data_IF_972159535804
#
_entry.id   IF_972159535804
#
_cell.length_a   1.000
_cell.length_b   1.000
_cell.length_c   1.000
_cell.angle_alpha   90.00
_cell.angle_beta   90.00
_cell.angle_gamma   90.00
#
_symmetry.space_group_name_H-M   'P 1'
#
loop_
_entity.id
_entity.type
_entity.pdbx_description
1 polymer ?
#
# COMPACT_ATOMS: atom_id res chain seq x y z
N UNK A 1 -59.99 -55.67 -1.08
CA UNK A 1 -59.76 -54.74 -0.48
C UNK A 1 -58.32 -54.42 0.88
N UNK A 2 -58.69 -55.41 1.10
CA UNK A 2 -57.46 -56.03 1.97
C UNK A 2 -56.35 -55.80 2.17
N UNK A 3 -55.84 -56.28 0.53
CA UNK A 3 -54.56 -56.17 0.50
C UNK A 3 -53.75 -55.02 -0.01
N UNK A 4 -54.30 -53.76 -0.40
CA UNK A 4 -53.81 -52.49 -0.98
C UNK A 4 -54.19 -51.87 0.57
N UNK A 5 -54.80 -52.12 1.34
CA UNK A 5 -54.23 -51.35 2.45
C UNK A 5 -53.62 -51.54 3.41
N UNK A 6 -52.69 -53.09 3.28
CA UNK A 6 -51.56 -53.51 3.86
C UNK A 6 -50.72 -52.85 2.94
N UNK A 7 -50.14 -52.69 1.77
CA UNK A 7 -48.97 -51.69 1.38
C UNK A 7 -48.92 -51.01 1.76
N UNK A 8 -50.33 -49.75 1.29
CA UNK A 8 -49.71 -48.55 2.10
C UNK A 8 -49.09 -48.11 3.61
N UNK A 9 -50.25 -49.17 4.47
CA UNK A 9 -49.87 -48.82 5.74
C UNK A 9 -48.18 -49.58 5.63
N UNK A 10 -47.31 -50.56 5.06
CA UNK A 10 -45.76 -50.77 4.51
C UNK A 10 -45.59 -49.83 4.43
N UNK A 11 -45.63 -49.07 2.75
CA UNK A 11 -45.24 -47.80 2.42
C UNK A 11 -45.33 -47.09 3.44
N UNK A 12 -46.13 -46.48 4.03
CA UNK A 12 -45.94 -45.34 4.90
C UNK A 12 -45.21 -45.64 6.19
N UNK A 13 -44.73 -47.09 7.04
CA UNK A 13 -44.06 -47.17 7.77
C UNK A 13 -42.61 -47.38 7.20
N UNK A 14 -42.00 -47.69 6.41
CA UNK A 14 -41.24 -47.50 5.38
C UNK A 14 -40.65 -46.21 5.34
N UNK A 15 -41.70 -45.51 4.57
CA UNK A 15 -40.97 -43.75 4.41
C UNK A 15 -40.94 -43.21 5.75
N UNK A 16 -41.34 -43.26 6.51
CA UNK A 16 -41.84 -42.66 8.01
C UNK A 16 -39.93 -43.52 8.54
N UNK A 17 -39.68 -44.00 8.33
CA UNK A 17 -38.37 -45.33 8.92
C UNK A 17 -37.30 -44.05 7.71
N UNK A 18 -37.51 -44.22 6.40
CA UNK A 18 -36.54 -43.79 5.27
C UNK A 18 -36.22 -42.20 5.94
N UNK A 19 -37.32 -41.16 6.53
CA UNK A 19 -37.50 -39.99 6.88
C UNK A 19 -36.17 -39.60 7.73
N UNK A 20 -36.62 -40.73 9.31
CA UNK A 20 -36.12 -40.83 10.25
C UNK A 20 -34.64 -41.07 10.32
N UNK A 21 -34.30 -41.97 9.49
CA UNK A 21 -33.11 -41.96 8.84
C UNK A 21 -32.09 -41.09 8.50
N UNK A 22 -32.54 -40.78 7.52
CA UNK A 22 -32.11 -39.24 6.32
C UNK A 22 -32.25 -38.02 7.71
N UNK A 23 -32.88 -37.59 8.59
CA UNK A 23 -32.87 -36.54 9.18
C UNK A 23 -31.53 -36.95 10.55
N UNK A 24 -31.53 -38.26 10.69
CA UNK A 24 -30.33 -38.39 11.56
C UNK A 24 -29.38 -38.47 10.86
N UNK A 25 -28.75 -38.87 9.39
CA UNK A 25 -27.88 -38.71 8.81
C UNK A 25 -27.54 -37.32 8.92
N UNK A 26 -28.33 -36.66 8.40
CA UNK A 26 -28.44 -34.95 8.04
C UNK A 26 -27.90 -34.07 9.11
N UNK A 27 -28.27 -34.44 10.52
CA UNK A 27 -28.02 -34.14 11.54
C UNK A 27 -26.82 -34.85 12.12
N UNK A 28 -26.18 -35.87 11.95
CA UNK A 28 -24.63 -36.24 12.28
C UNK A 28 -23.56 -35.72 10.97
N UNK A 29 -23.88 -35.65 10.23
CA UNK A 29 -23.33 -34.69 9.20
C UNK A 29 -23.00 -33.64 9.52
N UNK A 30 -24.03 -32.49 10.32
CA UNK A 30 -24.23 -31.19 10.42
C UNK A 30 -23.06 -30.87 11.65
N UNK A 31 -23.09 -31.84 12.95
CA UNK A 31 -22.71 -31.81 13.94
C UNK A 31 -21.23 -32.39 13.71
N UNK A 32 -20.55 -33.60 12.72
CA UNK A 32 -19.58 -33.43 12.55
C UNK A 32 -18.61 -32.71 11.34
N UNK A 33 -19.65 -31.70 11.07
CA UNK A 33 -19.08 -30.52 9.82
C UNK A 33 -18.53 -29.76 11.01
N UNK A 34 -19.31 -29.16 11.78
CA UNK A 34 -18.96 -27.95 12.81
C UNK A 34 -17.89 -28.69 13.41
N UNK A 35 -17.95 -29.64 13.87
CA UNK A 35 -17.00 -30.38 15.30
C UNK A 35 -15.19 -30.22 14.21
N UNK A 36 -15.84 -30.75 13.40
CA UNK A 36 -14.44 -30.36 12.37
C UNK A 36 -14.06 -28.94 11.99
N UNK A 37 -14.94 -27.76 11.72
CA UNK A 37 -14.84 -26.72 11.97
C UNK A 37 -14.36 -25.71 13.03
N UNK A 38 -14.71 -26.53 14.32
CA UNK A 38 -14.29 -25.76 15.82
C UNK A 38 -12.40 -26.43 16.00
N UNK A 39 -12.86 -27.43 15.72
CA UNK A 39 -10.92 -28.36 15.63
C UNK A 39 -10.52 -27.34 14.94
N UNK A 40 -11.00 -27.01 13.58
CA UNK A 40 -9.67 -26.37 12.56
C UNK A 40 -9.53 -25.23 12.71
N UNK A 41 -10.53 -24.36 13.65
CA UNK A 41 -10.40 -23.23 13.82
C UNK A 41 -9.41 -23.22 15.06
N UNK A 42 -9.37 -24.51 16.01
CA UNK A 42 -8.78 -24.33 17.53
C UNK A 42 -7.07 -24.52 17.16
N UNK A 43 -7.01 -25.85 16.00
CA UNK A 43 -5.70 -26.58 15.41
C UNK A 43 -4.87 -25.67 14.38
N UNK A 44 -5.93 -24.43 13.46
CA UNK A 44 -5.20 -23.55 12.95
C UNK A 44 -4.09 -22.99 13.90
N UNK A 45 -2.86 -23.36 13.54
CA UNK A 45 -1.66 -22.81 14.54
C UNK A 45 -1.41 -21.45 13.32
N UNK A 46 -1.30 -20.55 13.85
CA UNK A 46 -0.79 -18.67 13.41
C UNK A 46 0.15 -19.11 12.74
N UNK A 47 0.66 -17.99 11.76
CA UNK A 47 1.93 -18.16 11.14
C UNK A 47 2.72 -18.50 12.32
N UNK A 48 4.16 -19.27 12.00
CA UNK A 48 5.21 -19.44 12.83
C UNK A 48 5.93 -18.42 12.67
N UNK A 49 5.55 -18.09 13.68
CA UNK A 49 6.47 -16.44 14.45
C UNK A 49 7.95 -16.98 14.66
N UNK A 50 8.95 -16.94 14.08
CA UNK A 50 9.94 -17.85 13.99
C UNK A 50 10.56 -16.24 15.60
N UNK A 51 11.16 -17.00 16.43
CA UNK A 51 12.36 -15.66 17.17
C UNK A 51 13.08 -14.88 16.70
N UNK A 52 13.51 -13.83 16.43
CA UNK A 52 14.51 -12.85 15.63
C UNK A 52 15.41 -13.49 15.63
N UNK A 53 16.22 -13.65 16.95
CA UNK A 53 17.18 -13.63 17.66
C UNK A 53 18.39 -13.48 16.60
N UNK A 54 19.26 -12.34 16.77
CA UNK A 54 20.05 -12.22 15.77
C UNK A 54 19.62 -11.86 14.20
N UNK A 55 18.44 -12.15 13.75
CA UNK A 55 18.09 -12.33 12.41
C UNK A 55 17.91 -10.37 11.94
N UNK A 56 18.25 -11.12 10.70
CA UNK A 56 18.06 -9.31 9.78
C UNK A 56 16.44 -9.11 9.47
N UNK A 57 15.53 -8.17 9.84
CA UNK A 57 13.92 -7.98 9.43
C UNK A 57 14.08 -7.68 8.43
N UNK A 58 13.20 -8.24 7.53
CA UNK A 58 12.52 -7.84 6.43
C UNK A 58 11.40 -7.80 6.22
N UNK A 59 11.28 -6.10 5.73
CA UNK A 59 10.20 -5.46 5.28
C UNK A 59 9.80 -5.12 4.09
N UNK A 60 8.70 -5.99 3.27
CA UNK A 60 8.64 -5.91 2.13
C UNK A 60 7.12 -6.12 1.89
N UNK A 61 6.46 -4.38 1.97
CA UNK A 61 4.86 -4.73 1.68
C UNK A 61 4.72 -4.56 0.71
N UNK A 62 3.97 -5.94 0.34
CA UNK A 62 2.96 -5.73 -1.06
C UNK A 62 1.64 -5.17 -1.32
N UNK A 63 1.63 -3.98 -1.90
CA UNK A 63 -0.16 -3.54 -2.45
C UNK A 63 0.05 -1.62 -2.00
N UNK A 64 -0.99 -1.44 -1.52
CA UNK A 64 -1.04 -0.52 -1.38
C UNK A 64 -1.24 0.14 -0.11
N UNK A 65 -0.13 0.85 0.24
CA UNK A 65 -0.38 1.88 1.84
C UNK A 65 -1.45 2.60 2.32
N UNK A 66 -2.57 2.00 2.73
CA UNK A 66 -3.53 3.09 3.24
C UNK A 66 -3.84 3.51 4.20
N UNK A 67 -4.42 4.51 4.78
CA UNK A 67 -4.91 5.12 5.91
C UNK A 67 -6.19 4.40 6.55
N UNK A 68 -7.29 4.08 6.19
CA UNK A 68 -7.62 3.13 6.38
C UNK A 68 -8.18 2.13 5.20
N UNK A 69 -8.66 0.84 4.75
CA UNK A 69 -9.24 -0.02 4.32
C UNK A 69 -10.63 0.55 3.39
N UNK A 70 -10.77 -0.14 2.66
CA UNK A 70 -11.60 0.04 1.73
C UNK A 70 -12.26 -1.47 1.61
N UNK A 71 -13.58 -1.83 2.24
CA UNK A 71 -14.31 -3.06 1.71
C UNK A 71 -15.01 -2.67 0.80
N UNK A 72 -15.29 -3.73 -0.13
CA UNK A 72 -15.98 -3.64 -1.06
C UNK A 72 -17.27 -4.59 -0.50
N UNK A 73 -18.61 -3.59 0.06
CA UNK A 73 -19.69 -4.19 0.60
C UNK A 73 -20.61 -5.41 -0.09
N UNK A 74 -20.23 -5.26 -1.31
CA UNK A 74 -20.84 -5.89 -2.31
C UNK A 74 -20.26 -7.65 -2.50
N UNK A 75 -20.94 -8.45 -2.20
CA UNK A 75 -20.41 -10.44 -2.48
C UNK A 75 -20.15 -10.33 -3.91
N UNK A 76 -20.80 -9.61 -5.11
CA UNK A 76 -20.50 -10.11 -6.36
C UNK A 76 -19.51 -9.42 -6.71
N UNK A 77 -18.83 -8.31 -6.22
CA UNK A 77 -18.20 -7.15 -6.50
C UNK A 77 -16.36 -8.04 -5.60
N UNK A 78 -16.56 -8.71 -4.71
CA UNK A 78 -15.75 -9.12 -3.85
C UNK A 78 -15.20 -10.45 -4.35
N UNK A 79 -16.19 -11.13 -5.72
CA UNK A 79 -15.69 -12.84 -6.08
C UNK A 79 -15.03 -11.73 -7.54
N UNK A 80 -15.31 -11.33 -7.76
CA UNK A 80 -14.75 -10.63 -9.30
C UNK A 80 -13.57 -9.47 -9.51
N UNK A 81 -13.57 -8.66 -7.86
CA UNK A 81 -12.48 -7.93 -8.02
C UNK A 81 -11.15 -8.74 -7.22
N UNK A 82 -9.62 -8.39 -8.52
CA UNK A 82 -8.33 -8.15 -7.38
C UNK A 82 -8.81 -7.64 -6.78
N UNK A 83 -8.48 -7.99 -5.54
CA UNK A 83 -8.82 -7.61 -4.11
C UNK A 83 -6.92 -7.01 -4.38
N UNK A 84 -7.36 -5.69 -4.26
CA UNK A 84 -5.82 -5.10 -3.87
C UNK A 84 -5.42 -4.97 -2.78
N UNK A 85 -4.39 -5.73 -2.31
CA UNK A 85 -3.98 -5.95 -0.99
C UNK A 85 -3.24 -4.21 -0.49
N UNK A 86 -4.52 -4.42 0.33
CA UNK A 86 -4.23 -3.02 1.26
C UNK A 86 -3.47 -3.45 2.58
N UNK A 87 -2.75 -2.00 2.79
CA UNK A 87 -2.09 -2.70 4.25
C UNK A 87 -2.09 -1.49 4.95
N UNK A 88 -2.34 -1.50 6.00
CA UNK A 88 -3.01 0.12 7.27
C UNK A 88 -1.53 0.19 8.01
N UNK A 89 -1.45 2.01 7.33
CA UNK A 89 -0.58 3.04 7.32
C UNK A 89 -0.08 2.43 9.24
N UNK A 90 -0.81 2.45 9.88
CA UNK A 90 -0.83 2.31 11.54
C UNK A 90 0.02 0.36 11.51
N UNK A 91 -0.39 0.02 11.12
CA UNK A 91 0.13 -1.58 11.20
C UNK A 91 1.29 -1.77 10.79
N UNK A 92 1.97 -1.16 9.57
CA UNK A 92 3.07 -0.66 9.76
C UNK A 92 4.00 0.40 9.93
N UNK A 93 3.33 1.45 10.65
CA UNK A 93 4.43 2.15 11.82
C UNK A 93 4.37 1.47 13.22
N UNK A 94 3.31 0.75 13.48
CA UNK A 94 3.78 0.00 14.69
C UNK A 94 4.64 -1.62 14.41
N UNK A 95 4.99 -2.13 13.33
CA UNK A 95 5.90 -2.99 13.08
C UNK A 95 7.39 -2.25 12.70
N UNK A 96 7.33 -1.02 12.50
CA UNK A 96 8.82 -0.32 12.84
C UNK A 96 9.24 0.05 14.35
N UNK A 97 8.04 0.49 14.51
CA UNK A 97 8.43 0.85 15.86
C UNK A 97 8.68 -0.30 16.98
N UNK A 98 7.71 -1.67 16.71
CA UNK A 98 8.30 -2.60 17.44
C UNK A 98 10.01 -3.01 16.98
N UNK A 99 9.98 -3.27 15.56
CA UNK A 99 11.34 -3.18 15.26
C UNK A 99 12.45 -2.39 15.98
N UNK A 100 12.03 -0.91 15.91
CA UNK A 100 13.40 -0.01 16.94
C UNK A 100 13.73 -0.32 18.50
N UNK A 101 12.36 -0.85 18.85
CA UNK A 101 12.63 -1.05 20.29
C UNK A 101 13.00 -2.54 20.59
N UNK A 102 12.96 -3.77 19.96
CA UNK A 102 13.33 -5.34 20.04
C UNK A 102 15.02 -5.35 19.67
N UNK A 103 15.51 -5.59 21.05
CA UNK A 103 17.38 -5.71 20.78
C UNK A 103 17.34 -7.08 19.95
N UNK A 104 16.60 -7.84 20.03
CA UNK A 104 17.17 -8.71 19.00
C UNK A 104 17.22 -8.64 17.69
N UNK A 105 16.61 -7.96 17.20
CA UNK A 105 16.78 -7.47 15.56
C UNK A 105 17.76 -6.24 15.77
N UNK A 106 19.27 -7.04 15.15
CA UNK A 106 20.61 -5.73 14.44
C UNK A 106 20.32 -4.91 13.89
N UNK A 107 19.18 -5.70 12.65
CA UNK A 107 19.04 -4.20 11.02
C UNK A 107 17.72 -4.70 11.19
N UNK A 108 17.57 -3.78 9.59
CA UNK A 108 16.20 -4.15 9.18
C UNK A 108 16.47 -3.47 7.59
N UNK A 109 16.33 -4.22 6.83
CA UNK A 109 16.31 -4.55 5.32
C UNK A 109 15.10 -4.45 5.04
N UNK A 110 14.54 -3.15 4.05
CA UNK A 110 13.29 -2.49 3.36
C UNK A 110 13.51 -2.68 2.00
N UNK A 111 12.04 -3.51 1.38
CA UNK A 111 12.04 -3.16 -0.11
C UNK A 111 10.52 -2.43 -0.22
N UNK A 112 10.54 -1.86 -0.91
CA UNK A 112 9.24 -0.79 -1.05
C UNK A 112 8.74 -0.93 -2.63
N UNK A 113 9.72 -1.97 -3.02
CA UNK A 113 9.47 -1.93 -4.72
C UNK A 113 7.97 -2.35 -4.87
N UNK A 114 7.63 -3.64 -4.51
CA UNK A 114 6.23 -3.55 -4.94
C UNK A 114 5.15 -2.99 -3.80
N UNK A 115 5.30 -1.28 -3.65
CA UNK A 115 4.30 -1.25 -2.38
C UNK A 115 4.12 0.43 -2.98
N UNK A 116 3.06 0.95 -2.70
CA UNK A 116 2.27 2.22 -3.05
C UNK A 116 2.00 2.77 -2.09
N UNK A 117 1.27 4.25 -2.25
CA UNK A 117 0.64 4.98 -0.85
C UNK A 117 -0.46 6.00 -1.78
N UNK A 118 -1.38 5.74 -0.97
CA UNK A 118 -2.24 6.40 -0.93
C UNK A 118 -2.53 7.99 -1.04
N UNK A 119 -1.02 8.76 -0.34
CA UNK A 119 -0.82 9.76 -0.61
C UNK A 119 1.02 10.33 0.08
N UNK A 120 1.48 11.44 -0.35
CA UNK A 120 2.05 11.89 -0.08
C UNK A 120 2.10 11.99 1.83
N UNK A 121 1.64 12.17 2.34
CA UNK A 121 1.24 12.21 3.98
C UNK A 121 1.66 11.29 4.72
N UNK A 122 0.95 9.67 3.71
CA UNK A 122 1.01 8.92 4.30
C UNK A 122 2.77 8.30 4.19
N UNK A 123 3.18 8.56 3.25
CA UNK A 123 4.94 8.43 3.24
C UNK A 123 5.21 9.30 3.96
N UNK A 124 5.36 9.96 3.95
CA UNK A 124 5.84 11.82 5.26
C UNK A 124 5.63 10.79 6.56
N UNK A 125 4.48 10.52 6.90
CA UNK A 125 4.38 9.56 8.22
C UNK A 125 5.34 8.04 8.26
N UNK A 126 5.59 7.49 7.42
CA UNK A 126 5.97 6.23 7.14
C UNK A 126 8.00 6.92 7.53
N UNK A 127 8.07 7.94 6.52
CA UNK A 127 9.34 7.94 6.60
C UNK A 127 9.96 8.88 8.07
N UNK A 128 9.32 8.89 8.45
CA UNK A 128 9.44 9.63 9.87
C UNK A 128 9.81 8.74 11.02
N UNK A 129 9.07 7.32 10.80
CA UNK A 129 8.92 6.28 11.48
C UNK A 129 10.35 5.49 11.43
N UNK A 130 10.95 5.56 10.19
CA UNK A 130 11.96 4.92 9.26
C UNK A 130 13.57 5.76 9.73
N UNK A 131 13.16 7.12 9.79
CA UNK A 131 13.93 7.94 10.95
C UNK A 131 14.44 7.76 12.26
N UNK A 132 13.04 7.41 12.94
CA UNK A 132 13.36 6.76 14.27
C UNK A 132 14.18 5.67 14.93
N UNK A 133 13.70 4.87 13.92
CA UNK A 133 14.48 3.50 13.72
C UNK A 133 15.66 3.86 13.50
N UNK A 134 16.30 4.64 12.42
CA UNK A 134 17.88 4.90 11.91
C UNK A 134 18.14 4.82 13.37
N UNK A 135 17.68 6.43 14.25
CA UNK A 135 17.89 7.10 15.56
C UNK A 135 18.46 6.17 16.79
N UNK A 136 17.24 5.07 16.53
CA UNK A 136 17.47 4.22 17.74
C UNK A 136 19.00 3.09 17.41
N UNK A 137 19.86 3.42 16.93
CA UNK A 137 21.27 2.99 16.47
C UNK A 137 20.90 1.83 15.53
N UNK A 138 19.82 1.47 15.00
CA UNK A 138 19.70 0.12 14.27
C UNK A 138 20.30 0.46 12.70
N UNK A 139 20.86 -0.85 12.24
CA UNK A 139 21.24 -0.83 10.47
C UNK A 139 20.28 -0.67 9.89
N UNK A 140 19.63 0.47 9.34
CA UNK A 140 18.60 0.03 8.30
C UNK A 140 19.18 0.34 6.83
N UNK A 141 18.90 -0.79 5.76
CA UNK A 141 18.90 -0.83 4.87
C UNK A 141 18.07 -0.64 3.62
N UNK A 142 17.77 0.10 2.70
CA UNK A 142 17.13 0.35 2.08
C UNK A 142 17.22 -0.44 0.28
N UNK A 143 16.17 -1.06 -0.09
CA UNK A 143 16.63 -1.40 -1.46
C UNK A 143 15.75 -1.13 -2.39
N UNK A 144 16.15 -0.85 -3.39
CA UNK A 144 14.83 -0.80 -4.44
C UNK A 144 15.34 -0.49 -5.73
N UNK A 145 14.58 -1.40 -6.93
CA UNK A 145 14.79 -1.24 -8.23
C UNK A 145 14.67 -0.46 -8.89
N UNK A 146 13.67 0.10 -8.45
CA UNK A 146 13.01 1.82 -8.49
C UNK A 146 12.64 2.67 -7.94
N UNK A 147 12.95 3.53 -7.47
CA UNK A 147 12.95 4.88 -6.83
C UNK A 147 12.32 5.95 -7.06
N UNK A 148 10.80 6.01 -7.19
CA UNK A 148 9.85 7.16 -7.22
C UNK A 148 10.22 8.12 -5.93
N UNK A 149 9.57 9.39 -6.04
CA UNK A 149 9.54 10.21 -4.73
C UNK A 149 9.17 9.37 -3.81
N UNK A 150 8.24 8.89 -3.56
CA UNK A 150 7.67 8.56 -2.30
C UNK A 150 8.63 7.15 -1.86
N UNK A 151 9.01 6.19 -2.75
CA UNK A 151 10.18 5.29 -2.49
C UNK A 151 11.01 5.63 -1.71
N UNK A 152 11.82 6.83 -2.91
CA UNK A 152 13.19 7.73 -2.64
C UNK A 152 12.62 8.55 -1.28
N UNK A 153 11.90 8.75 -0.95
CA UNK A 153 11.78 9.63 0.71
C UNK A 153 12.07 8.80 1.87
N UNK A 154 11.26 7.51 1.82
CA UNK A 154 11.38 6.71 2.65
C UNK A 154 12.85 5.92 2.39
N UNK A 155 13.69 5.15 1.44
CA UNK A 155 14.89 4.84 1.34
C UNK A 155 16.04 6.13 1.84
N UNK A 156 15.43 6.91 1.50
CA UNK A 156 16.96 8.17 2.31
C UNK A 156 16.78 8.40 3.57
N UNK A 157 15.46 7.67 4.41
CA UNK A 157 15.63 7.92 6.00
C UNK A 157 16.31 6.67 6.54
N UNK A 158 16.89 5.87 5.36
CA UNK A 158 17.42 4.72 5.84
C UNK A 158 19.56 5.24 6.19
N UNK A 159 20.02 4.35 6.68
CA UNK A 159 21.40 4.46 7.29
C UNK A 159 22.26 4.14 5.60
N UNK A 160 21.95 2.88 4.41
CA UNK A 160 22.07 3.08 3.52
C UNK A 160 20.66 2.69 2.68
N UNK A 161 21.46 3.18 0.98
CA UNK A 161 20.23 3.34 0.02
C UNK A 161 20.91 2.45 -0.94
N UNK A 162 20.82 1.32 -1.73
CA UNK A 162 20.96 0.20 -2.38
C UNK A 162 20.04 0.47 -3.95
N UNK A 163 20.38 0.51 -4.96
CA UNK A 163 19.78 0.22 -6.11
C UNK A 163 20.34 -0.61 -6.97
N UNK A 164 20.00 -1.21 -7.80
CA UNK A 164 20.13 -2.14 -8.98
C UNK A 164 20.92 -1.45 -9.65
N UNK A 165 21.65 -1.81 -10.52
CA UNK A 165 22.49 -1.08 -11.67
C UNK A 165 22.02 -0.72 -12.34
N UNK A 166 20.45 -1.61 -13.24
CA UNK A 166 19.80 -1.15 -14.01
C UNK A 166 18.63 -0.76 -13.83
N UNK A 167 18.63 -0.23 -12.29
CA UNK A 167 17.53 0.46 -11.59
C UNK A 167 17.16 1.86 -12.19
N UNK A 168 16.39 2.97 -11.33
CA UNK A 168 16.24 4.15 -11.55
C UNK A 168 15.92 4.83 -10.68
N UNK A 169 16.50 6.45 -10.21
CA UNK A 169 15.76 6.81 -9.32
C UNK A 169 15.27 8.46 -9.97
N UNK A 170 13.81 8.41 -10.03
CA UNK A 170 12.97 9.03 -10.23
C UNK A 170 12.66 9.89 -9.92
N UNK A 171 12.90 11.26 -8.55
CA UNK A 171 12.90 11.98 -7.66
C UNK A 171 12.11 13.64 -8.71
N UNK A 172 10.49 13.78 -8.51
CA UNK A 172 9.80 14.68 -8.96
C UNK A 172 9.24 15.30 -8.09
N UNK A 173 8.96 16.73 -8.03
CA UNK A 173 8.14 17.64 -7.84
C UNK A 173 6.61 16.67 -7.55
N UNK A 174 5.88 17.05 -6.53
CA UNK A 174 4.15 17.21 -6.29
C UNK A 174 3.24 18.21 -7.57
N UNK A 175 3.40 17.42 -8.40
CA UNK A 175 2.04 17.98 -9.11
C UNK A 175 1.59 17.03 -10.08
N UNK A 176 0.36 17.55 -11.14
CA UNK A 176 -0.35 17.22 -12.17
C UNK A 176 -0.58 17.31 -13.16
N UNK A 177 -0.59 17.01 -14.44
CA UNK A 177 -1.43 17.45 -15.90
C UNK A 177 -2.79 17.48 -15.55
N UNK A 178 -3.73 18.71 -16.22
CA UNK A 178 -4.72 19.08 -15.93
C UNK A 178 -5.72 19.33 -17.22
N UNK A 179 -6.29 18.98 -17.36
CA UNK A 179 -6.85 19.29 -19.49
C UNK A 179 -8.00 19.98 -19.04
N UNK A 180 -7.98 21.52 -20.31
CA UNK A 180 -8.94 22.31 -20.32
C UNK A 180 -9.92 22.22 -21.64
N UNK A 181 -11.08 22.14 -21.80
CA UNK A 181 -11.90 21.76 -22.72
C UNK A 181 -12.34 22.50 -22.96
N UNK A 182 -12.25 23.48 -22.92
CA UNK A 182 -13.63 25.12 -23.73
C UNK A 182 -13.70 24.66 -24.50
N UNK A 183 -12.15 24.64 -25.09
CA UNK A 183 -12.26 25.00 -26.88
C UNK A 183 -12.94 23.44 -27.16
N UNK A 184 -12.63 22.53 -26.94
CA UNK A 184 -13.65 21.54 -27.47
C UNK A 184 -14.92 21.59 -27.58
N UNK A 185 -15.32 21.61 -25.86
CA UNK A 185 -16.78 22.15 -25.96
C UNK A 185 -17.35 23.73 -26.89
N UNK A 186 -16.65 24.59 -26.78
CA UNK A 186 -17.00 25.81 -28.24
C UNK A 186 -16.84 24.95 -29.74
N UNK A 187 -16.16 24.21 -29.95
CA UNK A 187 -16.12 23.52 -31.16
C UNK A 187 -17.79 22.61 -31.64
N UNK A 188 -17.73 21.64 -30.31
CA UNK A 188 -18.91 20.92 -30.23
C UNK A 188 -20.09 21.67 -30.15
N UNK A 189 -20.38 23.19 -29.75
CA UNK A 189 -21.27 23.79 -30.18
C UNK A 189 -22.18 23.90 -28.98
N UNK A 190 -21.64 23.20 -27.53
CA UNK A 190 -22.14 23.14 -26.47
C UNK A 190 -21.79 24.39 -25.62
N UNK A 191 -22.94 25.05 -24.83
CA UNK A 191 -22.34 26.04 -23.69
C UNK A 191 -22.39 25.80 -22.30
N UNK A 192 -21.37 25.82 -21.94
CA UNK A 192 -21.14 25.16 -20.23
C UNK A 192 -21.24 26.87 -19.82
N UNK A 193 -22.45 26.81 -18.89
CA UNK A 193 -22.97 28.13 -17.75
C UNK A 193 -22.05 27.83 -16.66
N UNK A 194 -21.82 28.51 -16.28
CA UNK A 194 -20.93 28.66 -14.77
C UNK A 194 -21.99 29.19 -13.93
N UNK A 195 -21.86 28.75 -12.72
CA UNK A 195 -23.02 29.51 -11.64
C UNK A 195 -22.38 29.00 -10.41
N UNK A 196 -20.82 29.04 -10.44
CA UNK A 196 -19.99 29.08 -9.03
C UNK A 196 -20.10 30.18 -8.73
N UNK A 197 -20.29 30.65 -7.11
CA UNK A 197 -20.08 31.96 -6.19
C UNK A 197 -19.17 31.94 -5.60
N UNK A 198 -17.95 33.24 -5.54
CA UNK A 198 -16.73 33.32 -4.95
C UNK A 198 -15.44 32.31 -5.54
N UNK A 199 -14.30 33.67 -5.59
CA UNK A 199 -13.34 33.54 -6.27
C UNK A 199 -12.55 32.29 -6.04
N UNK A 200 -12.79 31.46 -5.28
CA UNK A 200 -11.93 30.23 -5.29
C UNK A 200 -12.40 28.85 -5.15
N UNK A 201 -13.66 28.73 -6.40
CA UNK A 201 -14.52 27.64 -6.99
C UNK A 201 -14.37 27.28 -8.19
N UNK A 202 -13.15 26.56 -7.72
CA UNK A 202 -11.94 26.35 -9.26
C UNK A 202 -12.74 24.71 -9.88
N UNK A 203 -13.27 24.43 -9.34
CA UNK A 203 -13.73 22.59 -9.70
C UNK A 203 -14.60 22.58 -11.43
N UNK A 204 -15.09 23.61 -11.65
CA UNK A 204 -15.55 23.37 -13.36
C UNK A 204 -14.81 24.39 -14.33
N UNK A 205 -13.56 24.93 -13.69
CA UNK A 205 -12.86 25.65 -14.50
C UNK A 205 -12.34 24.83 -15.76
N UNK A 206 -11.98 23.41 -15.81
CA UNK A 206 -11.69 22.66 -16.61
C UNK A 206 -12.90 22.05 -17.85
N UNK A 207 -14.02 23.25 -17.75
CA UNK A 207 -14.79 22.64 -18.69
C UNK A 207 -15.40 24.17 -19.43
N UNK A 208 -15.11 25.00 -19.23
CA UNK A 208 -15.25 26.76 -19.40
C UNK A 208 -13.85 27.30 -19.65
N UNK A 209 -12.66 27.05 -19.11
CA UNK A 209 -11.55 28.24 -19.06
C UNK A 209 -10.76 27.11 -20.17
N UNK A 210 -9.59 27.81 -20.69
CA UNK A 210 -8.56 27.08 -21.72
C UNK A 210 -7.25 26.62 -20.52
N UNK A 211 -7.55 27.68 -19.73
CA UNK A 211 -6.29 27.83 -18.64
C UNK A 211 -6.70 27.92 -16.91
N UNK A 212 -5.21 27.22 -16.20
CA UNK A 212 -6.01 27.72 -14.69
C UNK A 212 -5.55 28.75 -14.38
N UNK A 213 -6.78 29.44 -13.22
CA UNK A 213 -7.36 30.72 -13.10
C UNK A 213 -5.97 31.13 -11.93
N UNK A 214 -5.83 32.35 -11.40
CA UNK A 214 -4.73 32.43 -10.34
C UNK A 214 -5.13 32.15 -9.15
N UNK A 215 -6.22 32.37 -9.07
CA UNK A 215 -6.99 31.67 -7.99
C UNK A 215 -6.67 30.17 -7.54
N UNK A 216 -7.18 29.61 -8.52
CA UNK A 216 -7.10 28.02 -8.58
C UNK A 216 -5.03 27.64 -8.34
N UNK A 217 -4.60 28.55 -8.52
CA UNK A 217 -2.64 27.95 -8.75
C UNK A 217 -2.56 28.28 -7.14
N UNK A 218 -2.89 29.80 -6.70
CA UNK A 218 -2.65 29.88 -5.36
C UNK A 218 -3.39 28.98 -4.40
N UNK A 219 -4.39 28.03 -4.55
CA UNK A 219 -4.65 26.76 -4.19
C UNK A 219 -4.04 26.16 -4.09
N UNK A 220 -3.60 25.55 -5.30
CA UNK A 220 -2.53 24.43 -5.26
C UNK A 220 -1.49 25.12 -4.77
N UNK A 221 -0.58 26.32 -5.02
CA UNK A 221 0.48 26.33 -3.84
C UNK A 221 0.39 26.15 -2.90
N UNK A 222 -0.77 26.93 -2.41
CA UNK A 222 -0.60 26.82 -0.83
C UNK A 222 -0.93 25.21 -0.47
N UNK A 223 -1.21 24.12 -1.12
CA UNK A 223 -1.63 23.11 -0.63
C UNK A 223 0.01 22.16 -0.38
N UNK A 224 0.76 22.52 -2.10
CA UNK A 224 1.39 21.52 -2.60
C UNK A 224 2.85 21.95 -2.19
N UNK A 225 2.97 22.96 -2.04
CA UNK A 225 4.61 23.91 -1.30
C UNK A 225 5.17 23.17 -0.20
N UNK A 226 4.11 23.13 1.16
CA UNK A 226 4.34 22.56 2.06
C UNK A 226 4.49 21.33 2.49
N UNK A 227 3.72 20.36 1.84
CA UNK A 227 4.05 18.79 1.18
C UNK A 227 5.37 18.84 0.58
N UNK A 228 5.60 19.27 -0.35
CA UNK A 228 6.70 19.01 -0.92
C UNK A 228 7.84 19.70 -0.05
N UNK A 229 8.13 20.63 0.47
CA UNK A 229 9.04 21.54 1.08
C UNK A 229 9.01 20.40 2.47
N UNK A 230 8.55 19.68 2.76
CA UNK A 230 8.84 18.91 4.01
C UNK A 230 9.01 17.56 3.67
N UNK A 231 8.86 16.92 2.77
CA UNK A 231 9.62 15.99 1.88
C UNK A 231 10.80 16.37 1.32
N UNK A 232 11.04 17.31 0.87
CA UNK A 232 12.82 17.86 0.38
C UNK A 232 13.25 17.91 1.86
N UNK A 233 12.89 18.65 2.83
CA UNK A 233 13.40 18.53 4.52
C UNK A 233 13.66 17.22 4.77
N UNK A 234 12.55 15.76 4.90
CA UNK A 234 13.09 14.59 5.16
C UNK A 234 14.16 14.14 3.78
N UNK A 235 14.29 14.01 2.78
CA UNK A 235 15.06 13.48 2.00
C UNK A 235 16.76 14.38 2.17
N UNK A 236 16.85 15.44 2.54
CA UNK A 236 17.74 16.15 2.41
C UNK A 236 18.91 15.54 3.43
N UNK A 237 17.89 15.63 4.92
CA UNK A 237 18.39 15.49 6.65
C UNK A 237 18.53 14.02 6.08
N UNK A 238 17.97 12.85 5.62
CA UNK A 238 18.37 11.41 5.85
C UNK A 238 19.57 11.26 4.92
N UNK A 239 19.99 11.94 4.32
CA UNK A 239 21.12 11.59 2.93
C UNK A 239 22.29 12.68 3.56
N UNK A 240 22.16 14.05 4.76
CA UNK A 240 22.89 14.52 4.81
C UNK A 240 23.29 15.86 3.52
N UNK A 241 22.19 16.38 2.82
CA UNK A 241 22.41 17.13 2.04
C UNK A 241 21.56 18.19 2.04
N UNK A 242 22.19 19.58 1.26
CA UNK A 242 20.74 20.82 1.13
C UNK A 242 19.33 20.19 0.40
N UNK A 243 18.60 20.88 0.87
CA UNK A 243 17.04 20.53 0.76
C UNK A 243 16.95 21.12 -1.25
N UNK A 244 17.89 22.25 -1.39
CA UNK A 244 17.92 23.14 -2.68
C UNK A 244 19.08 21.71 -4.20
N UNK A 245 19.46 20.68 -3.02
CA UNK A 245 20.17 19.71 -4.16
C UNK A 245 18.94 18.94 -4.13
N UNK A 246 18.11 18.11 -3.65
CA UNK A 246 17.03 17.18 -3.84
C UNK A 246 15.88 18.77 -4.96
N UNK A 247 15.79 20.04 -4.66
CA UNK A 247 14.89 20.68 -5.77
C UNK A 247 16.00 20.44 -7.40
N UNK A 248 17.12 20.58 -7.06
CA UNK A 248 17.86 20.29 -8.66
C UNK A 248 17.40 19.35 -8.94
N UNK A 249 17.99 18.11 -8.14
CA UNK A 249 17.58 16.32 -8.49
C UNK A 249 15.89 16.36 -9.34
N UNK A 250 15.24 17.12 -8.65
CA UNK A 250 13.72 16.78 -8.90
C UNK A 250 13.84 17.51 -10.38
N UNK A 251 14.41 18.81 -10.76
CA UNK A 251 14.18 19.62 -11.67
C UNK A 251 14.86 18.89 -12.97
N UNK A 252 16.04 18.32 -12.93
CA UNK A 252 16.61 17.74 -13.56
C UNK A 252 16.11 16.47 -14.18
N UNK A 253 15.79 15.92 -15.45
CA UNK A 253 15.77 14.75 -15.73
C UNK A 253 16.54 14.09 -15.43
N UNK A 254 16.52 12.75 -14.52
CA UNK A 254 17.44 11.62 -14.77
C UNK A 254 16.68 10.97 -15.11
N UNK A 255 16.88 9.71 -16.00
CA UNK A 255 15.66 9.05 -16.96
C UNK A 255 16.94 7.90 -15.87
N UNK A 256 18.12 7.50 -16.01
CA UNK A 256 18.56 6.41 -15.87
C UNK A 256 19.66 6.65 -14.46
N UNK A 257 20.54 5.62 -14.36
CA UNK A 257 21.72 5.90 -13.11
C UNK A 257 22.78 6.31 -13.61
N UNK A 258 22.84 7.64 -13.65
CA UNK A 258 24.38 7.87 -13.65
C UNK A 258 24.99 8.47 -12.39
N UNK A 259 25.68 7.68 -12.25
CA UNK A 259 26.57 7.66 -10.88
C UNK A 259 27.45 8.62 -10.22
N UNK A 260 27.23 9.51 -11.55
CA UNK A 260 27.92 10.99 -10.68
C UNK A 260 26.53 12.47 -10.22
N UNK A 261 25.48 11.59 -10.76
CA UNK A 261 24.70 12.67 -10.32
C UNK A 261 23.88 12.21 -8.94
N UNK A 262 24.52 10.67 -8.51
CA UNK A 262 23.50 9.62 -7.38
C UNK A 262 24.37 9.39 -6.62
N UNK A 263 25.47 9.73 -6.69
CA UNK A 263 26.51 9.70 -5.53
C UNK A 263 26.49 10.23 -4.13
N UNK A 264 25.52 11.03 -3.86
CA UNK A 264 24.85 11.70 -2.73
C UNK A 264 24.02 11.15 -2.14
N UNK A 265 23.37 10.60 -3.31
CA UNK A 265 21.53 10.54 -3.15
C UNK A 265 21.27 8.82 -2.43
N UNK A 266 22.40 7.75 -3.48
CA UNK A 266 21.92 6.51 -3.29
C UNK A 266 23.22 6.18 -3.00
N UNK A 267 23.72 5.17 -1.97
CA UNK A 267 25.14 4.81 -1.12
C UNK A 267 25.86 3.81 -1.53
N UNK A 268 24.62 2.77 -2.22
CA UNK A 268 25.47 1.41 -3.15
C UNK A 268 24.53 1.59 -4.13
N UNK A 269 25.26 0.59 -5.85
CA UNK A 269 24.84 0.23 -6.72
C UNK A 269 25.18 -1.43 -6.54
N UNK A 270 24.37 -2.16 -6.32
CA UNK A 270 24.70 -3.80 -6.47
C UNK A 270 24.82 -4.38 -7.23
N UNK A 271 24.90 -5.56 -7.20
CA UNK A 271 25.23 -6.76 -8.66
C UNK A 271 24.30 -7.79 -8.25
N UNK A 272 24.84 -8.22 -6.96
CA UNK A 272 24.60 -9.39 -5.84
C UNK A 272 24.43 -9.22 -4.46
N UNK A 273 23.20 -10.01 -3.64
CA UNK A 273 22.93 -9.13 -2.11
C UNK A 273 23.29 -10.85 -1.63
N UNK A 274 23.97 -10.70 -0.83
CA UNK A 274 24.45 -12.11 0.06
C UNK A 274 23.94 -11.35 1.61
N UNK A 275 23.02 -11.69 1.84
CA UNK A 275 22.65 -12.09 3.60
C UNK A 275 22.22 -12.76 4.28
N UNK A 276 23.43 -12.85 5.29
CA UNK A 276 23.81 -14.17 5.83
C UNK A 276 22.40 -15.04 6.80
N UNK A 277 21.39 -13.97 6.93
CA UNK A 277 19.94 -14.74 7.56
C UNK A 277 18.85 -13.56 7.32
N UNK A 278 17.87 -13.87 6.95
CA UNK A 278 16.81 -12.83 6.49
C UNK A 278 15.61 -13.49 7.47
N UNK A 279 14.77 -12.66 8.57
CA UNK A 279 13.27 -13.17 8.70
C UNK A 279 12.29 -12.25 7.69
N UNK A 280 11.66 -12.80 7.17
CA UNK A 280 10.89 -12.29 6.59
C UNK A 280 9.34 -11.79 7.44
N UNK A 281 8.90 -11.03 7.36
CA UNK A 281 7.54 -10.94 7.80
C UNK A 281 6.57 -10.15 6.74
#
# INVERSE_FOLDING_TARGET
>A
MNALKSIFAWLGRFLEKARTVMLNLGTAFVLIFFTVLIIGAFTASGPDVKDPDGRVLFINPEGTVVDQEVFSSDFLSSLTAEQTNQIQTRDLIELIRAAAEDEKIPAVFIDFSSTSFAGPTTAINIAKELKALRASGKRVIAMNDRLTTTSYLMASQASEVWVHPVGSVSVRGLGGMRNYNKDLFENLKINIHNYSQGDFKSATETSWRSSMSENDRMQREALLFPIWNEMKSLMAEGRGIESDDIQSFADGYVGFFDEAAIGNIVSVSYTHLTLPTILLV
#
